data_IF_653149498768
#
_entry.id   IF_653149498768
#
_cell.length_a   1.000
_cell.length_b   1.000
_cell.length_c   1.000
_cell.angle_alpha   90.00
_cell.angle_beta   90.00
_cell.angle_gamma   90.00
#
_symmetry.space_group_name_H-M   'P 1'
#
loop_
_entity.id
_entity.type
_entity.pdbx_description
1 polymer ?
#
# COMPACT_ATOMS: atom_id res chain seq x y z
N UNK A 1 21.35 4.62 -25.46
CA UNK A 1 20.10 4.90 -24.40
C UNK A 1 21.18 4.58 -22.92
N UNK A 2 21.19 5.58 -21.99
CA UNK A 2 21.91 5.62 -21.06
C UNK A 2 20.92 4.27 -19.79
N UNK A 3 21.37 3.40 -20.06
CA UNK A 3 19.92 2.42 -19.04
C UNK A 3 20.03 2.81 -17.49
N UNK A 4 21.09 3.61 -17.16
CA UNK A 4 20.63 4.08 -15.89
C UNK A 4 19.99 5.47 -15.14
N UNK A 5 19.17 5.62 -15.95
CA UNK A 5 18.13 6.28 -15.52
C UNK A 5 16.88 5.60 -15.00
N UNK A 6 16.85 5.46 -13.86
CA UNK A 6 15.80 4.73 -13.25
C UNK A 6 14.31 5.12 -13.39
N UNK A 7 14.16 6.88 -13.44
CA UNK A 7 12.84 6.94 -14.04
C UNK A 7 12.97 7.95 -15.16
N UNK A 8 11.58 8.41 -16.07
CA UNK A 8 11.29 8.34 -16.91
C UNK A 8 10.90 9.91 -16.96
N UNK A 9 10.51 10.55 -15.96
CA UNK A 9 9.79 11.84 -15.52
C UNK A 9 10.71 12.37 -14.23
N UNK A 10 10.72 13.41 -13.58
CA UNK A 10 11.54 14.11 -12.70
C UNK A 10 10.61 13.71 -11.02
N UNK A 11 11.42 13.32 -10.29
CA UNK A 11 10.17 12.93 -9.12
C UNK A 11 11.21 12.74 -8.06
N UNK A 12 10.76 12.85 -6.84
CA UNK A 12 11.30 12.57 -5.54
C UNK A 12 12.60 11.88 -5.43
N UNK A 13 12.49 10.45 -5.77
CA UNK A 13 13.93 9.23 -5.77
C UNK A 13 14.71 9.85 -6.78
N UNK A 14 14.58 10.83 -7.60
CA UNK A 14 15.88 11.01 -8.06
C UNK A 14 17.19 11.98 -7.46
N UNK A 15 17.94 11.64 -7.59
CA UNK A 15 19.14 13.01 -7.17
C UNK A 15 19.50 14.32 -7.63
N UNK A 16 19.66 14.99 -7.47
CA UNK A 16 20.02 16.20 -8.38
C UNK A 16 20.97 16.16 -9.30
N UNK A 17 22.20 15.05 -9.63
CA UNK A 17 22.82 14.18 -10.41
C UNK A 17 22.17 14.07 -11.70
N UNK A 18 21.10 13.15 -11.19
CA UNK A 18 20.32 12.08 -12.00
C UNK A 18 19.18 12.96 -12.32
N UNK A 19 18.41 14.60 -12.21
CA UNK A 19 17.80 15.03 -12.61
C UNK A 19 18.96 16.15 -14.10
N UNK A 20 20.06 16.49 -13.28
CA UNK A 20 20.62 17.39 -14.69
C UNK A 20 20.62 16.03 -15.61
N UNK A 21 20.91 14.81 -15.25
CA UNK A 21 21.02 13.58 -16.59
C UNK A 21 19.97 13.62 -17.18
N UNK A 22 18.72 13.56 -16.69
CA UNK A 22 17.33 13.50 -17.11
C UNK A 22 17.55 14.33 -18.56
N UNK A 23 17.15 15.93 -17.83
CA UNK A 23 17.11 17.43 -18.40
C UNK A 23 18.06 17.36 -19.85
N UNK A 24 19.56 16.61 -19.78
CA UNK A 24 20.24 16.82 -21.01
C UNK A 24 19.99 15.46 -22.05
N UNK A 25 19.33 14.42 -21.70
CA UNK A 25 18.83 13.05 -22.05
C UNK A 25 17.90 14.07 -23.07
N UNK A 26 16.70 14.07 -22.17
CA UNK A 26 15.31 14.82 -22.58
C UNK A 26 15.58 16.05 -24.25
N UNK A 27 16.65 16.65 -23.66
CA UNK A 27 17.25 17.72 -24.87
C UNK A 27 18.10 16.92 -25.98
N UNK A 28 18.74 15.93 -25.85
CA UNK A 28 19.36 15.08 -26.88
C UNK A 28 18.62 14.27 -27.25
N UNK A 29 17.84 13.63 -26.77
CA UNK A 29 17.04 12.65 -27.83
C UNK A 29 15.29 12.79 -27.60
N UNK A 30 14.88 13.42 -29.09
CA UNK A 30 13.31 13.08 -29.23
C UNK A 30 12.84 12.22 -28.69
N UNK A 31 13.07 11.07 -29.50
CA UNK A 31 12.43 9.68 -28.69
C UNK A 31 11.83 9.56 -27.57
N UNK A 32 12.81 10.26 -26.34
CA UNK A 32 12.85 9.83 -25.53
C UNK A 32 12.16 10.85 -24.65
N UNK A 33 12.15 12.04 -25.28
CA UNK A 33 11.06 13.32 -24.96
C UNK A 33 9.32 12.51 -25.44
N UNK A 34 9.54 12.30 -26.81
CA UNK A 34 7.87 11.98 -26.70
C UNK A 34 7.43 10.88 -26.02
N UNK A 35 8.48 9.53 -25.67
CA UNK A 35 7.95 8.59 -24.60
C UNK A 35 7.50 8.89 -23.43
N UNK A 36 8.22 9.64 -22.68
CA UNK A 36 7.95 10.44 -21.54
C UNK A 36 6.87 11.63 -21.37
N UNK A 37 6.63 12.17 -22.75
CA UNK A 37 5.44 13.29 -22.71
C UNK A 37 4.24 11.93 -22.76
N UNK A 38 4.19 10.77 -23.77
CA UNK A 38 2.83 10.20 -23.60
C UNK A 38 2.98 9.47 -22.42
N UNK A 39 3.93 8.73 -21.89
CA UNK A 39 2.93 8.06 -20.57
C UNK A 39 2.76 9.51 -19.08
N UNK A 40 3.11 10.38 -19.45
CA UNK A 40 2.40 11.35 -18.90
C UNK A 40 1.33 11.59 -19.13
N UNK A 41 0.69 11.82 -20.33
CA UNK A 41 -1.02 11.46 -20.76
C UNK A 41 -1.41 10.45 -20.37
N UNK A 42 -0.91 9.67 -20.52
CA UNK A 42 -1.94 8.10 -19.75
C UNK A 42 -1.68 8.24 -18.33
N UNK A 43 -1.04 8.58 -17.88
CA UNK A 43 -1.44 8.97 -16.04
C UNK A 43 -2.30 10.62 -16.01
N UNK A 44 -2.32 11.07 -16.66
CA UNK A 44 -3.32 11.99 -16.50
C UNK A 44 -4.85 11.44 -16.80
N UNK A 45 -4.75 10.87 -17.86
CA UNK A 45 -6.19 9.86 -18.12
C UNK A 45 -6.60 8.95 -17.12
N UNK A 46 -5.62 8.47 -16.33
CA UNK A 46 -5.68 6.92 -15.38
C UNK A 46 -6.22 7.90 -14.07
N UNK A 47 -5.69 9.35 -14.04
CA UNK A 47 -6.07 10.06 -12.85
C UNK A 47 -7.24 10.88 -13.06
N UNK A 48 -8.23 11.21 -13.95
CA UNK A 48 -9.14 11.90 -14.11
C UNK A 48 -10.07 10.63 -14.09
N UNK A 49 -11.13 11.36 -13.10
CA UNK A 49 -12.53 11.28 -12.37
C UNK A 49 -12.78 10.01 -11.74
N UNK A 50 -12.36 9.84 -10.97
CA UNK A 50 -13.65 8.42 -9.76
C UNK A 50 -15.19 8.48 -10.81
N UNK A 51 -15.09 7.70 -11.51
CA UNK A 51 -16.58 7.10 -11.82
C UNK A 51 -17.55 6.92 -10.17
N UNK A 52 -18.04 8.15 -10.06
CA UNK A 52 -18.73 8.14 -8.82
C UNK A 52 -19.84 7.20 -8.21
N UNK A 53 -20.27 6.65 -9.81
CA UNK A 53 -21.64 5.74 -9.95
C UNK A 53 -21.40 4.50 -10.45
N UNK A 54 -20.80 3.29 -9.68
CA UNK A 54 -21.50 2.19 -9.92
C UNK A 54 -22.59 1.83 -10.29
N UNK A 55 -23.23 1.22 -11.73
CA UNK A 55 -24.67 1.22 -12.26
C UNK A 55 -25.07 0.01 -11.22
N UNK A 56 -25.79 -0.11 -10.46
CA UNK A 56 -26.39 -0.88 -9.84
C UNK A 56 -26.86 -2.13 -10.66
N UNK A 57 -26.13 -3.29 -11.03
CA UNK A 57 -26.46 -4.58 -10.90
C UNK A 57 -27.90 -5.12 -10.41
N UNK A 58 -28.95 -4.86 -11.29
CA UNK A 58 -29.94 -5.69 -10.87
C UNK A 58 -30.40 -6.98 -11.34
N UNK A 59 -29.39 -7.90 -10.45
CA UNK A 59 -29.21 -9.61 -10.99
C UNK A 59 -30.61 -9.68 -10.28
N UNK A 60 -31.64 -10.14 -11.21
CA UNK A 60 -33.19 -10.56 -11.51
C UNK A 60 -32.77 -12.21 -11.18
N UNK A 61 -32.13 -12.62 -9.72
CA UNK A 61 -32.14 -13.92 -9.20
C UNK A 61 -33.50 -14.87 -9.50
N UNK A 62 -33.52 -15.38 -10.84
CA UNK A 62 -34.71 -16.62 -11.25
C UNK A 62 -34.74 -17.96 -10.08
N UNK A 63 -35.13 -17.65 -8.65
CA UNK A 63 -35.27 -18.57 -8.01
C UNK A 63 -36.41 -19.44 -8.38
N UNK A 64 -36.35 -20.77 -8.89
CA UNK A 64 -36.93 -21.31 -9.00
C UNK A 64 -37.55 -22.08 -8.25
N UNK A 65 -38.71 -22.27 -8.28
CA UNK A 65 -39.18 -22.49 -6.35
C UNK A 65 -39.81 -24.38 -6.13
N UNK A 66 -39.20 -24.93 -7.48
CA UNK A 66 -39.21 -26.30 -7.19
C UNK A 66 -38.79 -27.24 -6.60
N UNK A 67 -37.21 -27.00 -5.64
CA UNK A 67 -36.64 -27.59 -5.35
C UNK A 67 -36.67 -27.51 -3.48
N UNK A 68 -37.85 -26.81 -3.57
CA UNK A 68 -38.06 -26.51 -1.77
C UNK A 68 -38.91 -27.79 -1.17
N UNK A 69 -39.60 -28.67 -1.88
CA UNK A 69 -40.49 -29.26 -1.24
C UNK A 69 -40.02 -31.03 -1.35
N UNK A 70 -39.24 -31.07 -1.43
CA UNK A 70 -38.46 -32.53 -1.55
C UNK A 70 -37.75 -33.00 -0.35
N UNK A 71 -37.14 -32.13 0.76
CA UNK A 71 -36.32 -32.04 1.85
C UNK A 71 -36.55 -31.65 2.94
N UNK A 72 -38.38 -32.63 3.89
CA UNK A 72 -38.63 -32.31 4.60
C UNK A 72 -38.98 -34.12 5.21
N UNK A 73 -37.76 -34.59 5.85
CA UNK A 73 -37.52 -34.85 7.40
C UNK A 73 -35.95 -35.20 7.50
N UNK A 74 -34.81 -33.90 7.23
CA UNK A 74 -33.18 -34.31 7.87
C UNK A 74 -32.77 -33.23 8.32
N UNK A 75 -33.77 -32.23 9.17
CA UNK A 75 -33.04 -30.80 9.86
C UNK A 75 -33.24 -31.03 11.69
N UNK A 76 -33.25 -32.34 12.23
CA UNK A 76 -33.00 -32.48 13.64
C UNK A 76 -31.54 -32.91 13.77
N UNK A 77 -31.02 -33.62 13.04
CA UNK A 77 -29.47 -33.57 13.32
C UNK A 77 -28.66 -32.82 12.66
N UNK A 78 -28.61 -32.21 12.14
CA UNK A 78 -27.59 -31.01 11.44
C UNK A 78 -27.40 -30.16 12.46
N UNK A 79 -28.44 -29.59 13.27
CA UNK A 79 -27.56 -28.04 14.30
C UNK A 79 -26.29 -28.57 15.13
N UNK A 80 -26.31 -29.84 15.47
CA UNK A 80 -25.05 -30.00 16.58
C UNK A 80 -23.49 -29.27 15.34
N UNK A 81 -23.84 -30.84 14.30
CA UNK A 81 -23.05 -30.46 13.28
C UNK A 81 -22.20 -28.99 12.92
N UNK A 82 -22.91 -28.28 12.37
CA UNK A 82 -22.83 -26.93 12.30
C UNK A 82 -22.28 -26.22 13.01
N UNK A 83 -22.40 -25.91 14.16
CA UNK A 83 -21.33 -25.03 14.89
C UNK A 83 -19.96 -25.90 15.61
N UNK A 84 -20.01 -27.59 15.65
CA UNK A 84 -18.68 -27.86 15.44
C UNK A 84 -17.62 -27.60 14.30
N UNK A 85 -18.43 -27.82 12.77
CA UNK A 85 -17.76 -27.07 12.00
C UNK A 85 -17.70 -25.70 11.69
N UNK A 86 -18.24 -24.76 12.64
CA UNK A 86 -17.93 -23.38 12.52
C UNK A 86 -16.69 -23.10 12.92
N UNK A 87 -16.12 -24.26 14.55
CA UNK A 87 -15.39 -23.78 15.27
C UNK A 87 -14.41 -24.59 14.80
N UNK A 88 -14.32 -25.60 14.07
CA UNK A 88 -13.04 -26.80 13.43
C UNK A 88 -12.63 -25.40 12.13
N UNK A 89 -13.65 -25.10 11.20
CA UNK A 89 -13.53 -23.65 10.70
C UNK A 89 -12.63 -22.36 10.81
N UNK A 90 -13.08 -22.18 12.46
CA UNK A 90 -11.93 -21.41 13.09
C UNK A 90 -10.88 -21.88 13.48
N UNK A 91 -11.00 -22.88 13.55
CA UNK A 91 -9.54 -23.47 14.25
C UNK A 91 -8.45 -23.86 13.18
N UNK A 92 -8.98 -24.33 12.02
CA UNK A 92 -8.32 -24.77 10.49
C UNK A 92 -8.41 -23.43 9.41
N UNK A 93 -8.69 -22.83 9.71
CA UNK A 93 -8.34 -21.25 8.75
C UNK A 93 -7.37 -21.56 8.65
N UNK A 94 -6.50 -21.99 7.85
CA UNK A 94 -4.87 -21.90 7.88
C UNK A 94 -4.76 -19.96 8.20
N UNK A 95 -3.97 -20.00 8.98
CA UNK A 95 -3.83 -18.40 8.94
C UNK A 95 -3.37 -18.39 7.85
N UNK A 96 -3.86 -16.91 6.79
CA UNK A 96 -3.33 -16.73 5.49
C UNK A 96 -1.86 -16.70 6.02
N UNK A 97 -1.06 -17.63 5.14
CA UNK A 97 0.59 -17.31 5.30
C UNK A 97 0.62 -16.31 4.25
N UNK A 98 1.19 -15.19 5.05
CA UNK A 98 0.52 -13.86 4.65
C UNK A 98 2.08 -13.70 4.65
N UNK A 99 2.75 -13.80 3.02
CA UNK A 99 4.09 -13.46 2.63
C UNK A 99 4.80 -12.82 3.22
N UNK A 100 5.35 -12.42 3.91
CA UNK A 100 6.04 -11.11 4.36
C UNK A 100 7.50 -11.37 3.67
N UNK A 101 7.35 -9.49 3.55
CA UNK A 101 8.44 -9.13 2.37
C UNK A 101 8.85 -7.68 3.06
N UNK A 102 9.78 -7.70 2.93
CA UNK A 102 10.85 -6.57 3.63
C UNK A 102 10.76 -5.21 2.54
N UNK A 103 10.56 -4.43 3.43
CA UNK A 103 10.07 -3.33 3.16
C UNK A 103 11.05 -2.05 3.83
N UNK A 104 11.59 -1.40 3.44
CA UNK A 104 12.01 -0.37 3.89
C UNK A 104 11.85 1.08 3.65
N UNK A 105 11.75 1.37 4.77
CA UNK A 105 11.19 2.85 5.48
C UNK A 105 12.58 3.90 5.65
N UNK A 106 12.04 4.85 4.22
CA UNK A 106 13.40 5.81 4.94
C UNK A 106 12.35 7.41 4.46
N UNK A 107 13.05 8.44 5.31
CA UNK A 107 12.77 9.78 5.69
C UNK A 107 13.76 10.89 5.58
N UNK A 108 13.92 12.04 4.52
CA UNK A 108 15.01 12.70 5.26
C UNK A 108 14.78 14.32 6.44
N UNK A 109 15.76 13.43 7.19
CA UNK A 109 15.74 14.35 8.87
C UNK A 109 16.96 14.61 9.13
N UNK A 110 17.50 15.58 8.18
CA UNK A 110 18.93 15.99 8.72
C UNK A 110 19.36 16.29 10.47
N UNK A 111 18.32 17.16 10.59
CA UNK A 111 18.75 17.71 11.94
C UNK A 111 18.04 17.17 12.97
N UNK A 112 16.84 16.10 12.76
CA UNK A 112 16.91 14.75 13.78
C UNK A 112 17.86 14.24 14.60
N UNK A 113 17.44 14.44 15.65
CA UNK A 113 18.32 13.17 16.84
C UNK A 113 17.81 12.10 17.06
N UNK A 114 16.36 11.98 16.64
CA UNK A 114 15.83 10.75 17.10
C UNK A 114 14.62 10.76 15.99
N UNK A 115 14.54 9.95 15.05
CA UNK A 115 13.45 9.41 13.94
C UNK A 115 13.31 8.04 14.74
N UNK A 116 11.38 7.99 14.49
CA UNK A 116 10.60 6.86 14.73
C UNK A 116 9.99 6.37 14.38
N UNK A 117 9.31 4.93 13.99
CA UNK A 117 8.21 4.87 12.82
C UNK A 117 7.43 4.07 13.81
N UNK A 118 6.35 4.21 13.71
CA UNK A 118 4.79 3.70 14.40
C UNK A 118 3.43 3.10 13.39
N UNK A 119 3.09 2.11 13.51
CA UNK A 119 2.29 1.83 12.42
C UNK A 119 1.40 0.15 12.81
N UNK A 120 0.51 -0.08 11.89
CA UNK A 120 -0.09 -1.31 12.40
C UNK A 120 0.11 -2.44 12.62
N UNK A 121 1.62 -2.30 11.92
CA UNK A 121 2.45 -3.66 11.73
C UNK A 121 3.11 -4.16 12.83
N UNK A 122 3.50 -3.14 13.64
CA UNK A 122 4.02 -3.04 14.93
C UNK A 122 2.98 -3.23 16.22
N UNK A 123 1.76 -2.70 15.98
CA UNK A 123 0.28 -2.59 16.79
C UNK A 123 0.85 -1.22 17.38
N UNK A 124 1.11 0.01 16.56
CA UNK A 124 1.33 1.27 17.16
C UNK A 124 2.85 1.69 18.01
N UNK A 125 3.25 0.18 18.27
CA UNK A 125 4.81 0.60 18.93
C UNK A 125 5.93 0.90 18.30
N UNK A 126 6.74 2.38 18.98
CA UNK A 126 7.66 3.11 18.65
C UNK A 126 8.99 2.27 17.95
N UNK A 127 9.85 2.06 16.73
CA UNK A 127 10.11 1.33 16.05
C UNK A 127 11.55 2.48 15.60
N UNK A 128 13.06 2.68 16.48
CA UNK A 128 13.96 3.29 16.23
C UNK A 128 14.47 3.41 14.95
N UNK A 129 14.43 4.32 13.86
CA UNK A 129 15.15 4.15 12.66
C UNK A 129 16.87 4.97 13.18
N UNK A 130 17.42 4.05 12.15
CA UNK A 130 18.66 4.08 11.88
C UNK A 130 19.47 5.11 10.30
N UNK A 131 20.58 6.12 11.27
CA UNK A 131 20.71 6.99 9.71
C UNK A 131 21.46 6.46 8.90
N UNK A 132 20.99 6.39 7.57
CA UNK A 132 21.80 6.32 6.36
C UNK A 132 23.25 6.61 6.24
N UNK A 133 24.54 6.54 6.89
CA UNK A 133 25.61 7.08 6.67
C UNK A 133 25.35 8.69 6.86
N UNK A 134 25.81 9.69 6.28
CA UNK A 134 25.92 11.04 6.28
C UNK A 134 24.68 11.73 5.46
N UNK A 135 24.10 11.24 5.17
CA UNK A 135 23.35 11.60 4.21
C UNK A 135 22.16 12.61 4.69
N UNK A 136 21.94 12.19 5.59
CA UNK A 136 20.68 13.20 6.66
C UNK A 136 19.31 12.23 6.35
N UNK A 137 19.36 10.87 5.87
CA UNK A 137 18.55 10.19 5.66
C UNK A 137 18.31 8.94 7.10
N UNK A 138 17.09 8.65 7.09
CA UNK A 138 17.02 7.79 8.54
C UNK A 138 16.13 6.44 7.97
N UNK A 139 16.85 4.94 8.18
CA UNK A 139 15.85 3.82 7.25
C UNK A 139 15.98 2.83 8.39
N UNK A 140 14.69 2.18 7.79
CA UNK A 140 14.90 0.88 8.59
C UNK A 140 14.13 -0.27 7.95
N UNK A 141 14.64 -1.48 7.67
CA UNK A 141 13.82 -2.67 6.84
C UNK A 141 13.00 -3.28 7.85
N UNK A 142 11.83 -3.53 7.64
CA UNK A 142 11.13 -4.58 8.09
C UNK A 142 10.19 -5.59 7.32
N UNK A 143 9.78 -6.34 7.75
CA UNK A 143 9.22 -7.59 7.47
C UNK A 143 7.61 -7.54 7.53
N UNK A 144 6.84 -7.28 6.26
CA UNK A 144 5.45 -6.73 6.52
C UNK A 144 4.63 -7.84 5.82
N UNK A 145 3.25 -8.32 5.96
CA UNK A 145 2.72 -8.98 5.87
C UNK A 145 1.80 -8.37 4.42
N UNK A 146 1.51 -9.17 3.73
CA UNK A 146 0.83 -8.70 2.13
C UNK A 146 -0.34 -7.78 2.78
N UNK A 147 -1.14 -6.90 2.63
CA UNK A 147 -1.86 -6.03 2.96
C UNK A 147 -1.78 -4.49 2.88
N UNK A 148 -3.18 -3.63 3.56
CA UNK A 148 -2.49 -2.28 4.04
C UNK A 148 -1.85 -2.01 5.02
N UNK A 149 -1.52 -0.94 5.29
CA UNK A 149 -0.33 -0.90 6.63
C UNK A 149 -0.81 0.74 6.44
N UNK A 150 -1.28 1.09 7.87
CA UNK A 150 -1.31 2.27 8.55
C UNK A 150 0.26 2.84 9.06
N UNK A 151 0.88 3.76 8.84
CA UNK A 151 2.00 4.45 9.67
C UNK A 151 2.11 6.03 9.73
N UNK A 152 2.80 6.31 10.43
CA UNK A 152 3.82 7.79 10.82
C UNK A 152 5.15 7.58 11.45
N UNK A 153 5.99 8.53 10.91
CA UNK A 153 7.17 8.94 11.77
C UNK A 153 7.03 9.82 12.78
N UNK A 154 8.01 9.29 13.79
CA UNK A 154 7.74 10.20 14.93
C UNK A 154 9.03 10.56 14.78
N UNK A 155 9.58 12.34 14.69
CA UNK A 155 10.26 12.98 15.37
C UNK A 155 10.77 13.48 16.74
N UNK A 156 11.69 13.21 17.01
CA UNK A 156 12.14 13.73 18.42
C UNK A 156 11.22 13.63 19.41
N UNK A 157 10.17 12.40 19.26
CA UNK A 157 9.67 11.76 20.20
C UNK A 157 7.89 12.50 19.99
N UNK A 158 7.92 13.56 19.45
CA UNK A 158 6.50 14.35 19.73
C UNK A 158 6.01 14.71 18.06
N UNK A 159 6.81 15.00 17.27
CA UNK A 159 6.26 15.30 16.10
C UNK A 159 6.22 14.22 15.33
N UNK A 160 4.51 14.14 14.89
CA UNK A 160 3.98 13.37 14.04
C UNK A 160 4.22 13.39 12.34
N UNK A 161 4.88 12.77 11.45
CA UNK A 161 4.89 13.21 9.93
C UNK A 161 4.42 11.81 9.42
N UNK A 162 3.77 11.86 8.49
CA UNK A 162 3.13 11.14 7.41
C UNK A 162 4.78 11.00 6.49
N UNK A 163 4.72 9.74 5.74
CA UNK A 163 5.45 9.81 4.77
C UNK A 163 5.31 10.69 3.24
N UNK A 164 6.44 11.46 3.30
CA UNK A 164 5.97 12.48 2.16
C UNK A 164 5.82 11.86 0.82
N UNK A 165 6.41 10.80 0.68
CA UNK A 165 6.07 9.48 -0.53
C UNK A 165 5.54 9.23 -0.95
N UNK A 166 4.60 9.12 0.02
CA UNK A 166 3.12 8.45 0.01
C UNK A 166 1.56 9.33 -0.23
N UNK A 167 1.12 9.30 -1.56
CA UNK A 167 0.08 10.15 -1.46
C UNK A 167 -1.18 9.75 -0.58
N UNK A 168 -1.46 8.49 -0.69
CA UNK A 168 -2.69 8.20 0.36
C UNK A 168 -2.40 8.16 1.43
N UNK A 169 -3.14 9.22 2.48
CA UNK A 169 -3.05 9.09 3.53
C UNK A 169 -4.70 9.48 4.07
N UNK A 170 -4.33 9.18 5.17
CA UNK A 170 -5.83 8.81 6.63
C UNK A 170 -5.76 10.13 7.70
N UNK A 171 -6.87 10.99 8.24
CA UNK A 171 -6.60 11.60 9.18
C UNK A 171 -7.19 10.66 10.32
N UNK A 172 -6.30 10.52 11.34
CA UNK A 172 -6.68 9.68 12.67
C UNK A 172 -7.86 11.11 13.04
N UNK A 173 -8.55 10.14 14.21
CA UNK A 173 -9.51 10.80 15.49
C UNK A 173 -8.87 11.63 16.07
N UNK A 174 -7.57 11.72 16.47
CA UNK A 174 -6.84 12.78 17.20
C UNK A 174 -6.38 13.72 16.43
N UNK A 175 -6.42 13.91 14.85
CA UNK A 175 -5.75 14.92 14.10
C UNK A 175 -4.57 14.89 13.47
N UNK A 176 -4.01 13.54 13.87
CA UNK A 176 -3.11 13.56 13.26
C UNK A 176 -2.68 12.90 11.61
N UNK A 177 -2.02 12.89 11.18
CA UNK A 177 -1.93 12.01 9.66
C UNK A 177 -1.06 10.89 9.39
N UNK A 178 -1.87 9.91 9.37
CA UNK A 178 -1.03 8.81 8.80
C UNK A 178 -0.58 8.30 7.06
N UNK A 179 0.24 7.69 6.77
CA UNK A 179 0.29 7.18 5.39
C UNK A 179 -0.42 5.91 5.02
N UNK A 180 -1.00 5.39 3.82
CA UNK A 180 -1.38 4.24 4.44
C UNK A 180 -0.24 3.28 2.95
N UNK A 181 0.30 2.33 2.72
CA UNK A 181 0.98 1.31 2.58
C UNK A 181 0.53 0.31 1.83
N UNK A 182 0.58 -0.15 0.61
CA UNK A 182 -0.14 -0.98 0.13
C UNK A 182 0.45 -2.54 -0.32
N UNK A 183 0.94 -3.19 0.31
CA UNK A 183 1.99 -4.45 0.04
C UNK A 183 1.27 -5.27 -0.71
N UNK A 184 1.31 -5.30 -2.16
CA UNK A 184 0.63 -6.38 -2.87
C UNK A 184 1.80 -7.43 -3.85
N UNK A 185 1.52 -8.62 -3.89
CA UNK A 185 2.50 -9.79 -4.57
C UNK A 185 2.42 -9.48 -6.23
N UNK A 186 3.88 -9.23 -6.41
CA UNK A 186 4.11 -8.84 -7.64
C UNK A 186 4.02 -11.26 -8.10
N UNK A 187 2.93 -11.09 -9.17
CA UNK A 187 2.74 -11.86 -9.56
C UNK A 187 3.60 -12.38 -10.87
#
# INVERSE_FOLDING_TARGET
MDDNLISMYIDNELSLDDKIVFVETIHADENFKDDTVNLLQQEKLIRSEVVDHIPALNIKERRNAWHVKLFRPIVAAAAAGLAAAAILLFVFYPSQDHLMRPYRFVIYQPDAQRVELAGSFSGWKRIPLKLAGQSGYWETTLELPEGEHRFSYIIEGDRRLPDPTIVVREIDDFGGENSILRVKLQT
#
